data_IF_228509393689
#
_entry.id   IF_228509393689
#
_cell.length_a   1.000
_cell.length_b   1.000
_cell.length_c   1.000
_cell.angle_alpha   90.00
_cell.angle_beta   90.00
_cell.angle_gamma   90.00
#
_symmetry.space_group_name_H-M   'P 1'
#
loop_
_entity.id
_entity.type
_entity.pdbx_description
1 polymer ?
#
# COMPACT_ATOMS: atom_id res chain seq x y z
N UNK A 1 13.61 15.11 -32.49
CA UNK A 1 14.17 14.29 -32.29
C UNK A 1 15.64 13.66 -33.41
N UNK A 2 14.49 13.56 -34.48
CA UNK A 2 15.24 13.30 -36.05
C UNK A 2 16.64 14.74 -36.19
N UNK A 3 15.98 15.72 -35.93
CA UNK A 3 17.33 16.37 -36.54
C UNK A 3 18.41 16.45 -35.74
N UNK A 4 18.26 16.11 -34.40
CA UNK A 4 19.42 16.31 -33.88
C UNK A 4 20.22 14.83 -33.72
N UNK A 5 19.60 13.84 -34.49
CA UNK A 5 20.35 12.73 -34.72
C UNK A 5 21.38 13.09 -36.11
N UNK A 6 20.80 14.17 -36.90
CA UNK A 6 21.69 14.61 -38.08
C UNK A 6 22.61 15.13 -37.17
N UNK A 7 22.51 15.96 -36.01
CA UNK A 7 23.45 16.98 -35.63
C UNK A 7 24.68 16.00 -35.28
N UNK A 8 24.32 14.73 -34.22
CA UNK A 8 25.29 13.66 -33.91
C UNK A 8 25.89 13.12 -35.34
N UNK A 9 25.54 13.15 -36.00
CA UNK A 9 25.95 12.35 -37.48
C UNK A 9 27.38 13.09 -38.22
N UNK A 10 26.00 14.55 -38.11
CA UNK A 10 27.40 15.53 -38.75
C UNK A 10 28.83 15.87 -37.65
N UNK A 11 28.43 15.74 -36.61
CA UNK A 11 29.76 15.65 -35.71
C UNK A 11 30.51 14.35 -35.79
N UNK A 12 30.12 13.26 -35.33
CA UNK A 12 30.69 11.88 -35.50
C UNK A 12 31.39 12.19 -37.01
N UNK A 13 31.32 12.69 -38.16
CA UNK A 13 31.96 13.23 -39.07
C UNK A 13 33.05 13.59 -39.17
N UNK A 14 32.73 14.34 -37.85
CA UNK A 14 34.18 15.87 -38.27
C UNK A 14 33.67 17.25 -38.82
N UNK A 15 32.87 17.37 -39.13
CA UNK A 15 32.16 18.72 -39.73
C UNK A 15 32.45 19.56 -38.69
N UNK A 16 32.23 21.06 -39.17
CA UNK A 16 32.58 22.02 -38.64
C UNK A 16 30.74 22.22 -38.31
N UNK A 17 30.57 22.61 -36.50
CA UNK A 17 29.14 23.62 -36.10
C UNK A 17 28.78 24.17 -37.47
N UNK A 18 29.36 25.01 -38.48
CA UNK A 18 28.87 25.99 -39.08
C UNK A 18 28.76 25.21 -40.54
N UNK A 19 29.16 24.25 -40.69
CA UNK A 19 28.65 23.65 -41.87
C UNK A 19 27.78 22.21 -41.28
N UNK A 20 27.13 21.52 -40.12
CA UNK A 20 26.32 21.00 -39.98
C UNK A 20 24.74 21.99 -39.91
N UNK A 21 24.92 23.54 -39.57
CA UNK A 21 23.93 24.15 -39.68
C UNK A 21 23.60 24.49 -41.02
N UNK A 22 24.59 24.90 -41.94
CA UNK A 22 24.17 25.10 -43.17
C UNK A 22 23.48 23.57 -43.71
N UNK A 23 24.44 22.62 -43.53
CA UNK A 23 23.63 21.47 -44.17
C UNK A 23 21.95 21.15 -43.68
N UNK A 24 21.80 21.62 -42.19
CA UNK A 24 20.71 21.36 -42.07
C UNK A 24 19.61 22.50 -42.25
N UNK A 25 20.23 23.70 -42.62
CA UNK A 25 19.41 24.67 -42.92
C UNK A 25 19.07 24.08 -44.37
N UNK A 26 19.60 23.96 -45.57
CA UNK A 26 19.89 23.19 -46.73
C UNK A 26 18.51 22.51 -46.86
N UNK A 27 18.91 21.01 -46.00
CA UNK A 27 17.55 19.93 -46.20
C UNK A 27 16.15 20.46 -45.08
N UNK A 28 16.26 21.07 -43.97
CA UNK A 28 14.88 21.16 -42.59
C UNK A 28 14.66 23.43 -43.12
N UNK A 29 15.00 23.73 -44.14
CA UNK A 29 14.42 25.16 -44.55
C UNK A 29 14.14 25.90 -43.32
N UNK A 30 12.67 26.41 -43.10
CA UNK A 30 11.84 26.67 -41.75
C UNK A 30 11.86 26.19 -40.84
N UNK A 31 11.82 24.59 -40.56
CA UNK A 31 11.96 24.17 -39.76
C UNK A 31 13.47 23.60 -39.08
N UNK A 32 14.31 23.97 -39.76
CA UNK A 32 15.34 23.73 -39.10
C UNK A 32 15.54 24.56 -37.67
N UNK A 33 16.66 23.16 -36.40
CA UNK A 33 16.45 23.81 -35.39
C UNK A 33 17.12 25.35 -35.37
N UNK A 34 17.12 26.12 -34.36
CA UNK A 34 17.59 27.30 -34.12
C UNK A 34 19.33 27.90 -34.14
N UNK A 35 19.81 28.18 -34.93
CA UNK A 35 21.29 28.66 -35.11
C UNK A 35 22.11 27.96 -33.41
N UNK A 36 21.81 28.55 -32.63
CA UNK A 36 22.66 28.62 -30.82
C UNK A 36 21.81 26.99 -30.37
N UNK A 37 20.77 26.39 -30.75
CA UNK A 37 19.96 25.15 -30.37
C UNK A 37 20.99 23.76 -31.17
N UNK A 38 21.52 24.36 -32.50
CA UNK A 38 22.66 23.58 -33.28
C UNK A 38 23.83 23.26 -32.71
N UNK A 39 24.18 24.65 -32.16
CA UNK A 39 25.85 24.87 -31.82
C UNK A 39 25.58 24.21 -30.72
N UNK A 40 24.91 24.26 -29.84
CA UNK A 40 24.74 23.62 -28.03
C UNK A 40 24.84 21.99 -28.74
N UNK A 41 24.02 21.38 -29.35
CA UNK A 41 23.66 20.01 -29.56
C UNK A 41 25.36 19.69 -29.82
N UNK A 42 25.87 20.10 -31.09
CA UNK A 42 26.69 19.67 -31.45
C UNK A 42 28.37 19.63 -30.30
N UNK A 43 28.30 20.68 -30.04
CA UNK A 43 29.28 20.87 -28.99
C UNK A 43 29.29 19.69 -27.85
N UNK A 44 27.84 19.09 -26.98
CA UNK A 44 27.94 18.27 -26.27
C UNK A 44 28.19 16.97 -26.97
N UNK A 45 27.77 17.12 -28.41
CA UNK A 45 27.94 15.71 -28.80
C UNK A 45 29.68 15.67 -29.21
N UNK A 46 30.44 16.43 -29.19
CA UNK A 46 31.64 16.23 -29.48
C UNK A 46 32.49 16.25 -28.18
N UNK A 47 31.74 16.50 -26.97
CA UNK A 47 32.09 16.24 -25.74
C UNK A 47 31.57 14.84 -25.25
N UNK A 48 31.34 13.72 -25.90
CA UNK A 48 30.96 12.68 -25.93
C UNK A 48 29.27 11.85 -25.29
N UNK A 49 28.42 12.89 -25.18
CA UNK A 49 27.02 12.73 -25.33
C UNK A 49 26.54 11.91 -26.06
N UNK A 50 25.75 10.86 -25.76
CA UNK A 50 25.29 9.56 -27.12
C UNK A 50 23.52 9.91 -26.71
N UNK A 51 23.17 10.55 -26.45
CA UNK A 51 21.46 10.34 -26.14
C UNK A 51 21.14 11.60 -27.09
N UNK A 52 19.73 11.37 -27.52
CA UNK A 52 19.40 12.44 -28.27
C UNK A 52 18.31 13.57 -27.56
N UNK A 53 17.61 12.25 -26.24
CA UNK A 53 16.51 13.01 -25.22
C UNK A 53 17.49 14.19 -24.62
N UNK A 54 16.59 14.75 -24.46
CA UNK A 54 16.59 16.51 -23.56
C UNK A 54 17.36 16.04 -21.68
N UNK A 55 17.91 16.37 -21.16
CA UNK A 55 18.70 16.28 -20.03
C UNK A 55 17.07 16.44 -18.93
N UNK A 56 17.03 15.61 -18.03
CA UNK A 56 16.41 15.93 -16.89
C UNK A 56 16.38 16.88 -16.71
N UNK A 57 15.13 18.27 -16.98
CA UNK A 57 14.93 19.45 -16.41
C UNK A 57 15.06 19.40 -15.08
N UNK A 58 16.43 19.86 -14.43
CA UNK A 58 16.00 20.29 -13.18
C UNK A 58 14.67 21.77 -12.33
N UNK A 59 13.59 20.39 -12.75
CA UNK A 59 12.80 21.56 -11.66
C UNK A 59 13.33 21.89 -11.00
N UNK A 60 12.40 23.57 -10.29
CA UNK A 60 12.66 23.94 -8.86
C UNK A 60 12.91 22.98 -8.25
N UNK A 61 13.85 23.24 -7.19
CA UNK A 61 14.30 22.78 -6.06
C UNK A 61 13.15 23.05 -5.14
N UNK A 62 11.69 22.70 -5.07
CA UNK A 62 11.58 22.85 -3.79
C UNK A 62 11.83 23.04 -2.68
N UNK A 63 12.18 24.21 -2.10
CA UNK A 63 12.94 24.82 -0.91
C UNK A 63 12.39 24.16 0.40
N UNK A 64 11.52 23.90 0.61
CA UNK A 64 10.37 23.37 0.93
C UNK A 64 10.93 21.32 1.82
N UNK A 65 11.78 20.83 1.21
CA UNK A 65 12.38 19.65 1.65
C UNK A 65 13.89 19.36 2.17
N UNK A 66 14.16 20.33 3.72
CA UNK A 66 15.83 20.02 3.65
C UNK A 66 15.69 18.24 4.60
N UNK A 67 16.40 17.78 4.38
CA UNK A 67 17.10 16.40 5.07
C UNK A 67 16.30 16.74 6.86
N UNK A 68 16.47 17.78 7.43
CA UNK A 68 16.08 17.97 8.76
C UNK A 68 14.43 18.30 8.77
N UNK A 69 13.92 18.34 7.42
CA UNK A 69 12.27 18.53 8.29
C UNK A 69 11.92 17.06 7.60
N UNK A 70 12.27 16.17 6.83
CA UNK A 70 12.09 15.08 6.52
C UNK A 70 12.45 13.86 8.11
N UNK A 71 13.92 14.53 8.52
CA UNK A 71 14.28 13.71 9.84
C UNK A 71 13.16 14.12 10.95
N UNK A 72 12.54 15.43 11.36
CA UNK A 72 11.48 15.36 12.15
C UNK A 72 10.48 15.71 11.69
N UNK A 73 9.65 14.79 10.53
CA UNK A 73 8.47 14.02 10.43
C UNK A 73 8.85 13.01 10.73
N UNK A 74 10.19 12.21 10.38
CA UNK A 74 10.12 10.85 10.64
C UNK A 74 10.14 10.38 12.13
N UNK A 75 10.83 11.44 12.63
CA UNK A 75 11.13 11.14 14.18
C UNK A 75 9.67 10.97 14.83
N UNK A 76 8.59 12.35 14.29
CA UNK A 76 7.19 12.27 14.81
C UNK A 76 6.44 11.12 14.72
N UNK A 77 6.35 10.67 13.51
CA UNK A 77 5.32 9.32 13.22
C UNK A 77 5.78 8.09 13.93
N UNK A 78 7.32 8.15 14.29
CA UNK A 78 7.52 7.06 14.92
C UNK A 78 7.52 6.92 16.49
N UNK A 79 7.30 8.17 16.81
CA UNK A 79 6.70 8.41 18.05
C UNK A 79 4.99 8.09 18.60
N UNK A 80 4.35 9.13 17.53
CA UNK A 80 3.08 8.52 17.35
C UNK A 80 2.59 8.55 15.77
N UNK A 81 2.39 6.91 15.52
CA UNK A 81 1.76 6.63 14.28
C UNK A 81 0.38 7.55 13.91
N UNK A 82 -0.55 7.48 14.87
CA UNK A 82 -1.98 7.66 14.52
C UNK A 82 -2.25 9.02 14.53
N UNK A 83 -1.24 10.27 14.44
CA UNK A 83 -1.22 11.24 14.55
C UNK A 83 -1.72 12.24 13.25
N UNK A 84 -2.86 12.69 13.65
CA UNK A 84 -3.16 13.65 11.94
C UNK A 84 -2.08 14.61 11.27
N UNK A 85 -2.32 15.03 10.52
CA UNK A 85 -1.17 16.12 9.44
C UNK A 85 -1.52 17.40 10.21
N UNK A 86 -2.39 17.89 10.59
CA UNK A 86 -3.01 18.89 11.29
C UNK A 86 -2.60 19.28 12.79
N UNK A 87 -1.70 18.00 13.52
CA UNK A 87 -1.05 17.79 15.03
C UNK A 87 0.42 18.06 14.39
N UNK A 88 0.45 16.96 13.16
CA UNK A 88 2.03 17.20 12.77
C UNK A 88 2.59 18.82 12.11
N UNK A 89 1.40 19.18 11.25
CA UNK A 89 1.21 21.25 11.05
C UNK A 89 1.91 21.88 12.53
N UNK A 90 1.30 21.72 13.74
CA UNK A 90 1.20 22.51 14.29
C UNK A 90 2.17 22.62 15.24
N UNK A 91 2.92 21.30 15.69
CA UNK A 91 3.75 21.03 16.32
C UNK A 91 4.96 21.27 15.68
N UNK A 92 5.40 20.93 14.58
CA UNK A 92 6.61 21.24 13.28
C UNK A 92 6.68 22.36 12.90
N UNK A 93 5.77 23.39 12.45
CA UNK A 93 5.46 24.45 12.09
C UNK A 93 5.78 24.25 10.27
N UNK A 94 5.62 23.02 9.42
CA UNK A 94 5.41 22.57 8.54
C UNK A 94 4.18 22.57 7.70
N UNK A 95 4.23 23.28 6.51
CA UNK A 95 2.62 23.37 5.47
C UNK A 95 2.62 21.72 6.06
N UNK A 96 0.85 21.22 5.61
CA UNK A 96 0.31 20.03 5.38
C UNK A 96 0.74 19.51 4.61
N UNK A 97 0.65 19.86 3.09
CA UNK A 97 1.07 19.67 1.87
C UNK A 97 2.52 19.00 2.13
N UNK A 98 3.29 20.05 2.68
CA UNK A 98 5.06 19.43 2.50
C UNK A 98 4.90 18.40 3.29
N UNK A 99 4.09 18.07 4.65
CA UNK A 99 4.06 16.79 5.80
C UNK A 99 3.75 15.42 4.28
N UNK A 100 2.29 15.71 3.92
CA UNK A 100 1.64 14.56 3.24
C UNK A 100 2.85 13.97 2.15
N UNK A 101 3.39 14.59 1.59
CA UNK A 101 4.58 14.89 0.46
C UNK A 101 5.42 13.88 1.22
N UNK A 102 6.30 14.40 2.31
CA UNK A 102 7.12 13.66 2.92
C UNK A 102 6.69 12.44 3.14
N UNK A 103 5.62 11.96 4.07
CA UNK A 103 5.19 10.91 4.13
C UNK A 103 4.93 9.80 3.53
N UNK A 104 4.20 10.46 1.64
CA UNK A 104 4.14 9.29 0.48
C UNK A 104 5.04 9.75 -0.37
N UNK A 105 6.12 10.17 -0.45
CA UNK A 105 7.43 10.25 -1.54
C UNK A 105 8.15 10.01 -1.25
N UNK A 106 8.57 10.49 0.26
CA UNK A 106 9.93 10.65 0.58
C UNK A 106 10.17 9.37 1.88
N UNK A 107 9.33 9.57 2.78
CA UNK A 107 8.78 7.95 3.79
C UNK A 107 8.20 6.99 2.96
N UNK A 108 7.60 6.82 2.27
CA UNK A 108 6.83 5.87 1.82
C UNK A 108 5.77 5.68 2.13
N UNK A 109 5.33 6.23 3.08
CA UNK A 109 3.93 5.66 4.14
C UNK A 109 2.81 5.89 3.41
N UNK A 110 1.91 5.26 3.62
CA UNK A 110 0.30 5.25 3.35
C UNK A 110 -0.34 5.60 4.62
N UNK A 111 -1.80 5.86 5.12
CA UNK A 111 -2.63 6.10 5.99
C UNK A 111 -3.28 4.75 5.68
N UNK A 112 -3.12 3.55 6.42
CA UNK A 112 -3.69 2.70 6.79
C UNK A 112 -4.81 2.83 7.92
N UNK A 113 -6.28 2.39 8.01
CA UNK A 113 -7.53 2.81 9.02
C UNK A 113 -7.10 1.55 9.84
N UNK A 114 -6.88 2.42 11.21
CA UNK A 114 -7.02 1.17 12.27
C UNK A 114 -8.16 0.17 12.06
N UNK A 115 -7.72 -1.27 12.74
CA UNK A 115 -8.54 -2.32 13.04
C UNK A 115 -9.69 -2.54 14.16
N UNK A 116 -10.58 -2.76 14.08
CA UNK A 116 -11.38 -2.77 15.55
C UNK A 116 -11.09 -4.18 16.11
N UNK A 117 -10.59 -4.21 17.54
CA UNK A 117 -10.37 -5.28 18.17
C UNK A 117 -11.53 -5.45 19.06
N UNK A 118 -11.92 -6.15 19.67
CA UNK A 118 -12.99 -6.66 20.31
C UNK A 118 -13.45 -5.85 21.55
N UNK A 119 -12.14 -5.98 22.50
CA UNK A 119 -12.38 -4.90 23.66
C UNK A 119 -11.01 -4.54 23.93
N UNK A 120 -10.49 -3.89 25.21
CA UNK A 120 -9.30 -3.73 26.02
C UNK A 120 -8.77 -4.94 26.68
N UNK A 121 -7.78 -5.42 26.56
CA UNK A 121 -7.23 -6.57 27.15
C UNK A 121 -6.53 -5.97 28.40
N UNK A 122 -6.87 -6.63 29.66
CA UNK A 122 -6.07 -6.96 31.08
C UNK A 122 -5.02 -7.71 31.00
N UNK A 123 -3.98 -7.14 31.88
CA UNK A 123 -2.86 -8.24 31.93
C UNK A 123 -3.28 -9.58 32.30
N UNK A 124 -4.21 -9.58 33.43
CA UNK A 124 -5.02 -11.28 33.92
C UNK A 124 -5.39 -11.54 32.55
N UNK A 125 -6.26 -10.88 31.63
CA UNK A 125 -7.12 -11.71 30.72
C UNK A 125 -6.08 -12.27 29.24
N UNK A 126 -4.62 -11.73 29.22
CA UNK A 126 -3.55 -11.99 28.79
C UNK A 126 -2.60 -13.01 29.04
N UNK A 127 -2.50 -12.96 30.39
CA UNK A 127 -1.91 -14.36 30.67
C UNK A 127 -2.69 -15.65 30.46
N UNK A 128 -4.21 -15.27 30.86
CA UNK A 128 -5.09 -16.87 30.71
C UNK A 128 -5.46 -17.25 29.34
N UNK A 129 -5.29 -16.13 28.38
CA UNK A 129 -5.62 -16.44 26.77
C UNK A 129 -4.11 -17.78 26.14
N UNK A 130 -3.24 -16.95 26.66
CA UNK A 130 -1.77 -17.62 26.80
C UNK A 130 -1.49 -18.94 27.23
N UNK A 131 -2.51 -19.29 28.38
CA UNK A 131 -2.38 -20.52 29.06
C UNK A 131 -3.25 -21.04 28.49
N UNK A 132 -4.64 -20.86 28.11
CA UNK A 132 -5.74 -21.74 27.00
C UNK A 132 -4.81 -22.02 25.61
N UNK A 133 -3.53 -21.01 25.06
CA UNK A 133 -3.34 -21.64 24.01
C UNK A 133 -2.01 -22.69 24.11
N UNK A 134 -1.22 -22.58 25.18
CA UNK A 134 -0.36 -23.62 25.63
C UNK A 134 -0.99 -24.78 25.83
N UNK A 135 -2.40 -24.81 26.53
CA UNK A 135 -2.68 -26.27 26.87
C UNK A 135 -3.01 -27.12 25.74
N UNK A 136 -3.89 -26.67 25.09
CA UNK A 136 -4.36 -26.75 23.44
C UNK A 136 -3.08 -27.09 22.57
N UNK A 137 -1.96 -26.44 22.13
CA UNK A 137 -0.76 -27.14 21.65
C UNK A 137 0.16 -28.27 22.16
N UNK A 138 -0.12 -28.04 23.64
CA UNK A 138 0.47 -29.20 24.80
C UNK A 138 -0.18 -30.56 24.31
N UNK A 139 -1.98 -30.09 24.52
CA UNK A 139 -2.67 -31.44 23.68
C UNK A 139 -2.91 -32.25 22.49
N UNK A 140 -2.55 -30.96 21.66
CA UNK A 140 -2.67 -31.41 20.42
C UNK A 140 -1.09 -32.65 19.77
N UNK A 141 0.23 -32.10 20.76
CA UNK A 141 1.55 -32.50 20.66
C UNK A 141 1.19 -33.69 21.11
N UNK A 142 0.75 -34.27 22.11
CA UNK A 142 0.52 -34.93 23.23
C UNK A 142 -0.48 -36.03 22.08
N UNK A 143 -1.61 -35.83 21.05
CA UNK A 143 -2.29 -36.70 20.47
C UNK A 143 -2.63 -36.39 19.23
N UNK A 144 -1.59 -37.41 18.22
CA UNK A 144 -1.68 -36.17 16.67
C UNK A 144 -3.35 -36.62 16.51
N UNK A 145 -4.62 -37.49 17.40
CA UNK A 145 -6.12 -37.27 16.19
C UNK A 145 -6.90 -36.33 17.50
N UNK A 146 -5.94 -34.72 18.35
CA UNK A 146 -7.00 -34.50 19.12
C UNK A 146 -7.80 -33.54 18.42
N UNK A 147 -6.90 -32.90 17.58
CA UNK A 147 -8.12 -31.74 16.65
C UNK A 147 -9.34 -32.57 15.94
N UNK A 148 -8.84 -34.04 15.30
CA UNK A 148 -10.39 -34.99 15.42
C UNK A 148 -11.25 -35.02 16.31
N UNK A 149 -10.94 -34.61 17.33
CA UNK A 149 -11.93 -35.20 18.72
C UNK A 149 -12.39 -34.11 19.08
N UNK A 150 -12.20 -32.69 18.89
CA UNK A 150 -12.72 -31.60 18.77
C UNK A 150 -14.23 -31.08 18.15
N UNK A 151 -15.30 -30.94 19.24
CA UNK A 151 -16.98 -30.38 18.79
C UNK A 151 -16.58 -28.82 19.18
N UNK A 152 -17.09 -27.89 18.35
CA UNK A 152 -17.04 -26.93 18.87
C UNK A 152 -18.41 -26.27 18.34
N UNK A 153 -19.17 -25.44 18.72
CA UNK A 153 -20.04 -24.67 18.43
C UNK A 153 -19.99 -23.28 19.37
N UNK A 154 -20.87 -22.38 18.49
CA UNK A 154 -21.16 -20.92 18.70
C UNK A 154 -22.34 -20.73 18.36
N UNK A 155 -22.99 -19.11 18.41
CA UNK A 155 -24.46 -19.10 18.24
C UNK A 155 -24.30 -17.51 17.38
N UNK A 156 -24.87 -17.56 16.38
CA UNK A 156 -24.76 -16.05 15.27
C UNK A 156 -26.39 -15.87 15.32
N UNK A 157 -26.62 -14.18 15.10
CA UNK A 157 -27.50 -13.73 14.76
C UNK A 157 -27.57 -13.82 13.69
N UNK A 158 -29.11 -14.50 12.48
CA UNK A 158 -29.71 -13.99 11.52
C UNK A 158 -30.88 -12.97 11.57
N UNK A 159 -30.18 -12.14 10.98
CA UNK A 159 -31.63 -10.83 10.98
C UNK A 159 -32.84 -11.01 9.72
N UNK A 160 -34.03 -11.09 10.07
CA UNK A 160 -34.93 -11.19 9.30
C UNK A 160 -35.00 -9.45 9.23
N UNK A 161 -34.93 -9.13 8.23
CA UNK A 161 -35.10 -7.51 8.30
C UNK A 161 -35.45 -7.07 7.26
N UNK A 162 -36.96 -6.55 7.47
CA UNK A 162 -37.44 -5.80 6.30
C UNK A 162 -37.11 -4.38 6.25
N UNK A 163 -36.07 -3.48 5.04
CA UNK A 163 -35.96 -2.43 5.36
C UNK A 163 -37.34 -1.34 4.94
N UNK A 164 -37.98 -0.88 5.93
CA UNK A 164 -39.22 0.20 4.94
C UNK A 164 -38.21 1.28 4.13
N UNK A 165 -37.33 1.60 4.29
CA UNK A 165 -36.71 2.42 3.55
C UNK A 165 -35.31 2.42 2.81
N UNK A 166 -34.84 2.81 1.25
CA UNK A 166 -34.01 2.96 0.96
C UNK A 166 -33.14 3.18 1.72
N UNK A 167 -32.81 4.24 2.86
CA UNK A 167 -32.13 4.84 3.63
C UNK A 167 -31.30 3.44 4.42
N UNK A 168 -32.26 3.05 5.33
CA UNK A 168 -32.11 1.63 6.08
C UNK A 168 -31.02 0.60 5.03
N UNK A 169 -31.56 0.07 4.02
CA UNK A 169 -31.28 -0.33 3.36
C UNK A 169 -29.60 -0.16 2.92
N UNK A 170 -29.43 1.20 2.32
CA UNK A 170 -28.45 1.34 2.21
C UNK A 170 -27.32 1.33 3.20
N UNK A 171 -27.40 1.54 3.95
CA UNK A 171 -26.37 1.05 5.63
C UNK A 171 -26.00 -0.52 5.70
N UNK A 172 -26.53 -1.65 5.00
CA UNK A 172 -26.51 -2.58 5.57
C UNK A 172 -25.50 -3.65 3.75
N UNK A 173 -25.18 -4.22 4.67
CA UNK A 173 -24.05 -5.06 3.15
C UNK A 173 -25.07 -6.61 3.87
N UNK A 174 -25.51 -7.37 2.92
CA UNK A 174 -25.35 -8.61 3.05
C UNK A 174 -26.63 -9.38 2.09
N UNK A 175 -27.19 -10.87 3.01
CA UNK A 175 -28.46 -11.37 1.95
C UNK A 175 -29.83 -11.07 3.13
N UNK A 176 -30.75 -10.41 2.49
CA UNK A 176 -31.84 -10.36 3.41
C UNK A 176 -32.63 -11.43 3.16
N UNK A 177 -33.24 -11.51 3.99
CA UNK A 177 -34.58 -12.84 4.44
C UNK A 177 -35.98 -12.34 4.69
N UNK A 178 -36.88 -12.41 3.99
CA UNK A 178 -38.04 -12.02 4.05
C UNK A 178 -39.18 -12.60 5.53
N UNK A 179 -38.47 -14.12 5.37
CA UNK A 179 -39.30 -15.15 6.12
C UNK A 179 -38.19 -16.48 7.56
N UNK A 180 -38.24 -16.37 8.13
CA UNK A 180 -37.99 -17.43 9.39
C UNK A 180 -37.66 -18.77 8.20
N UNK A 181 -38.05 -19.53 7.86
CA UNK A 181 -38.26 -20.44 6.68
C UNK A 181 -36.98 -20.55 5.48
N UNK A 182 -37.01 -19.18 5.08
CA UNK A 182 -36.08 -19.00 3.97
C UNK A 182 -34.94 -18.48 4.54
N UNK A 183 -34.63 -18.37 5.64
CA UNK A 183 -33.46 -18.40 6.84
C UNK A 183 -32.81 -19.25 6.52
N UNK A 184 -33.68 -20.40 7.53
CA UNK A 184 -33.14 -21.84 7.47
C UNK A 184 -32.80 -22.10 6.52
N UNK A 185 -33.07 -22.73 5.23
CA UNK A 185 -33.20 -23.07 4.15
C UNK A 185 -31.40 -22.76 3.53
N UNK A 186 -31.81 -21.38 3.49
CA UNK A 186 -30.56 -20.72 2.69
C UNK A 186 -29.35 -20.95 3.59
N UNK A 187 -29.53 -21.00 5.28
CA UNK A 187 -28.62 -20.94 5.97
C UNK A 187 -27.88 -22.82 6.13
N UNK A 188 -28.87 -23.62 5.77
CA UNK A 188 -28.79 -25.14 6.15
C UNK A 188 -28.00 -25.16 4.81
N UNK A 189 -28.36 -24.85 3.48
CA UNK A 189 -27.77 -24.75 1.95
C UNK A 189 -26.26 -24.21 2.41
N UNK A 190 -26.08 -22.77 2.79
CA UNK A 190 -24.57 -22.39 2.94
C UNK A 190 -23.85 -23.73 4.01
N UNK A 191 -24.36 -24.10 5.03
CA UNK A 191 -23.34 -24.68 5.75
C UNK A 191 -23.03 -26.26 5.17
N UNK A 192 -24.30 -27.01 4.05
CA UNK A 192 -23.96 -28.09 3.58
C UNK A 192 -22.73 -27.70 2.50
N UNK A 193 -23.19 -26.74 1.77
CA UNK A 193 -21.87 -26.47 0.87
C UNK A 193 -20.62 -26.10 1.09
N UNK A 194 -20.10 -26.24 2.59
CA UNK A 194 -18.76 -25.99 2.79
C UNK A 194 -18.12 -27.17 2.93
N UNK A 195 -16.73 -27.30 2.53
CA UNK A 195 -16.37 -28.33 1.80
C UNK A 195 -15.79 -28.92 3.11
N UNK A 196 -15.53 -30.55 3.50
CA UNK A 196 -14.83 -31.21 4.77
C UNK A 196 -13.34 -30.74 4.92
N UNK A 197 -12.82 -30.47 3.87
CA UNK A 197 -11.65 -29.45 3.87
C UNK A 197 -11.38 -28.73 4.15
N UNK A 198 -12.20 -27.48 4.18
CA UNK A 198 -12.30 -26.38 5.19
C UNK A 198 -12.74 -26.44 5.71
N UNK A 199 -13.73 -27.73 6.80
CA UNK A 199 -13.48 -27.16 7.98
C UNK A 199 -12.47 -28.03 9.05
N UNK A 200 -11.67 -28.97 8.31
CA UNK A 200 -10.15 -29.63 8.41
C UNK A 200 -9.14 -28.67 8.84
N UNK A 201 -8.90 -27.60 7.55
CA UNK A 201 -8.05 -26.67 7.62
C UNK A 201 -8.33 -25.54 8.73
N UNK A 202 -9.73 -25.37 9.41
CA UNK A 202 -10.58 -24.45 10.46
C UNK A 202 -9.62 -25.16 11.84
N UNK A 203 -9.93 -26.51 11.73
CA UNK A 203 -8.96 -27.10 13.17
C UNK A 203 -7.58 -26.93 12.90
N UNK A 204 -7.24 -27.29 12.15
CA UNK A 204 -5.33 -27.08 11.80
C UNK A 204 -5.19 -25.35 12.07
N UNK A 205 -5.73 -24.36 11.52
CA UNK A 205 -5.43 -23.19 12.30
C UNK A 205 -5.91 -22.50 13.38
N UNK A 206 -6.49 -23.36 14.22
CA UNK A 206 -6.99 -23.00 15.62
C UNK A 206 -5.48 -23.37 16.36
N UNK A 207 -4.49 -24.26 15.73
CA UNK A 207 -2.88 -24.58 16.68
C UNK A 207 -2.30 -23.33 15.81
N UNK A 208 -2.38 -22.74 14.82
CA UNK A 208 -1.15 -21.97 14.51
C UNK A 208 -2.29 -19.99 14.89
N UNK A 209 -3.58 -20.03 15.20
CA UNK A 209 -3.74 -19.04 16.01
C UNK A 209 -3.93 -19.60 17.43
N UNK A 210 -3.33 -20.43 18.27
CA UNK A 210 -2.54 -20.75 19.61
C UNK A 210 -1.50 -20.47 19.51
N UNK A 211 -0.42 -20.60 18.89
CA UNK A 211 0.68 -20.16 18.12
C UNK A 211 1.03 -18.58 18.24
N UNK A 212 0.37 -18.22 17.21
CA UNK A 212 0.54 -16.71 17.23
C UNK A 212 -0.15 -15.76 18.50
N UNK A 213 -0.94 -16.46 19.10
CA UNK A 213 -1.09 -15.75 20.84
C UNK A 213 -0.09 -15.80 21.34
N UNK A 214 0.04 -17.03 21.73
CA UNK A 214 1.68 -16.76 22.24
C UNK A 214 2.68 -16.21 22.12
N UNK A 215 2.82 -16.33 21.25
CA UNK A 215 4.11 -15.26 19.99
C UNK A 215 3.53 -13.93 20.39
N UNK A 216 2.38 -13.62 20.62
CA UNK A 216 1.88 -12.05 20.41
C UNK A 216 1.82 -11.70 21.95
N UNK A 217 2.33 -12.66 23.15
CA UNK A 217 1.67 -12.50 24.81
C UNK A 217 0.43 -12.15 24.95
N UNK A 218 -0.26 -12.73 24.21
CA UNK A 218 -1.91 -13.24 24.85
C UNK A 218 -2.90 -11.68 24.34
N UNK A 219 -1.55 -10.62 23.15
CA UNK A 219 -2.60 -9.59 22.39
C UNK A 219 -3.39 -10.34 21.68
N UNK A 220 -4.02 -9.12 20.76
CA UNK A 220 -4.80 -9.63 19.25
C UNK A 220 -3.31 -9.45 18.68
N UNK A 221 -3.88 -10.10 17.48
CA UNK A 221 -3.06 -10.23 16.80
C UNK A 221 -3.84 -10.83 15.09
N UNK A 222 -3.23 -10.29 14.02
CA UNK A 222 -3.68 -10.88 12.64
C UNK A 222 -3.22 -12.17 12.19
#
# INVERSE_FOLDING_TARGET
MEQRAVIKFNAKLGKSVSETFRSMQQVYGSQCLGRTAVFEWHKRFLEGRETLEDDKKSGQPILVRTPEMIEKVCDFVANDRNASLKMMEEALNISRETIRTILHEDLGKTKVCAKFVPHTLRSDQKSVRINYSRDIVAAAENNPNFLKSIVMGDETWCFQYDPETKRQSAELKGRFFDDIPTIQSASTQALEAIPQTELEHAFESLLNRCNKCIEARGEYFE
#
